data_IF_437484152748
#
_entry.id   IF_437484152748
#
_cell.length_a   1.000
_cell.length_b   1.000
_cell.length_c   1.000
_cell.angle_alpha   90.00
_cell.angle_beta   90.00
_cell.angle_gamma   90.00
#
_symmetry.space_group_name_H-M   'P 1'
#
loop_
_entity.id
_entity.type
_entity.pdbx_description
1 polymer ?
#
# COMPACT_ATOMS: atom_id res chain seq x y z
N UNK A 1 38.65 7.63 -28.61
CA UNK A 1 37.87 7.93 -27.38
C UNK A 1 38.77 6.94 -26.35
N UNK A 2 39.50 8.07 -25.25
CA UNK A 2 40.17 7.05 -24.29
C UNK A 2 38.80 7.00 -23.16
N UNK A 3 38.43 5.48 -22.94
CA UNK A 3 37.79 5.34 -21.80
C UNK A 3 38.64 6.08 -20.67
N UNK A 4 38.19 6.43 -19.49
CA UNK A 4 38.81 7.20 -18.26
C UNK A 4 38.77 6.56 -17.44
N UNK A 5 40.50 5.68 -17.67
CA UNK A 5 41.04 4.40 -16.77
C UNK A 5 40.67 4.87 -15.00
N UNK A 6 40.45 6.01 -14.93
CA UNK A 6 40.26 6.48 -13.38
C UNK A 6 38.78 6.59 -13.17
N UNK A 7 37.61 6.37 -13.67
CA UNK A 7 36.64 6.27 -12.76
C UNK A 7 36.62 5.13 -11.75
N UNK A 8 36.43 5.31 -10.87
CA UNK A 8 36.68 4.61 -9.16
C UNK A 8 35.73 3.60 -9.88
N UNK A 9 36.12 2.53 -10.04
CA UNK A 9 35.02 0.98 -9.79
C UNK A 9 34.20 1.18 -8.85
N UNK A 10 33.14 1.85 -8.49
CA UNK A 10 32.40 1.47 -7.26
C UNK A 10 32.11 0.38 -7.04
N UNK A 11 32.35 -0.31 -5.79
CA UNK A 11 32.64 -1.24 -5.40
C UNK A 11 31.09 -2.25 -5.26
N UNK A 12 30.90 -3.34 -5.74
CA UNK A 12 29.56 -4.35 -5.71
C UNK A 12 28.97 -3.88 -4.89
N UNK A 13 29.65 -3.55 -3.76
CA UNK A 13 28.84 -3.63 -2.11
C UNK A 13 27.76 -2.64 -2.15
N UNK A 14 28.89 -1.67 -2.35
CA UNK A 14 28.56 -0.06 -2.72
C UNK A 14 27.01 0.27 -3.33
N UNK A 15 27.64 -0.63 -4.52
CA UNK A 15 26.29 -0.66 -5.97
C UNK A 15 25.00 -1.16 -5.25
N UNK A 16 25.08 -2.82 -4.44
CA UNK A 16 24.08 -3.34 -4.02
C UNK A 16 23.74 -2.46 -2.85
N UNK A 17 24.14 -1.76 -1.91
CA UNK A 17 23.56 -0.55 -0.85
C UNK A 17 22.55 0.54 -2.03
N UNK A 18 23.21 0.69 -3.21
CA UNK A 18 22.41 2.24 -4.03
C UNK A 18 21.57 1.18 -4.28
N UNK A 19 21.21 0.36 -4.91
CA UNK A 19 19.94 -0.55 -5.30
C UNK A 19 18.71 -0.71 -4.00
N UNK A 20 19.58 -1.27 -2.82
CA UNK A 20 18.47 -1.69 -1.68
C UNK A 20 17.98 -0.28 -1.62
N UNK A 21 18.41 1.28 -1.11
CA UNK A 21 17.98 2.88 -1.12
C UNK A 21 16.86 3.03 -1.85
N UNK A 22 16.84 2.44 -3.61
CA UNK A 22 15.75 2.80 -4.00
C UNK A 22 14.33 1.66 -3.72
N UNK A 23 14.87 0.51 -3.30
CA UNK A 23 13.75 -0.44 -2.93
C UNK A 23 12.80 -0.30 -1.39
N UNK A 24 14.10 0.45 -0.44
CA UNK A 24 13.46 1.06 0.89
C UNK A 24 12.68 2.04 0.95
N UNK A 25 13.01 2.47 -0.18
CA UNK A 25 12.18 4.29 -0.96
C UNK A 25 10.87 3.90 -1.16
N UNK A 26 10.84 3.00 -2.26
CA UNK A 26 9.19 2.63 -2.80
C UNK A 26 8.90 1.32 -1.50
N UNK A 27 9.37 1.10 -0.63
CA UNK A 27 8.42 0.04 0.36
C UNK A 27 8.37 0.97 1.48
N UNK A 28 9.03 2.22 1.66
CA UNK A 28 8.42 3.53 2.70
C UNK A 28 7.40 4.15 2.13
N UNK A 29 7.47 4.43 0.57
CA UNK A 29 6.31 5.36 0.09
C UNK A 29 4.80 4.29 0.30
N UNK A 30 5.28 3.28 -0.05
CA UNK A 30 3.72 1.71 0.58
C UNK A 30 3.98 1.95 1.80
N UNK A 31 4.49 1.86 3.12
CA UNK A 31 4.39 1.52 4.16
C UNK A 31 3.18 3.02 4.90
N UNK A 32 3.90 4.21 4.51
CA UNK A 32 3.02 5.62 4.82
C UNK A 32 1.67 4.98 4.39
N UNK A 33 1.63 5.29 3.45
CA UNK A 33 0.03 5.05 1.87
C UNK A 33 -0.76 3.85 2.53
N UNK A 34 -0.19 2.80 3.37
CA UNK A 34 -0.84 2.04 3.94
C UNK A 34 -1.59 2.51 5.23
N UNK A 35 -1.02 3.73 5.90
CA UNK A 35 -1.55 4.19 6.93
C UNK A 35 -1.08 3.65 8.10
N UNK A 36 -0.23 2.45 8.03
CA UNK A 36 0.75 2.61 9.58
C UNK A 36 1.73 3.80 10.28
N UNK A 37 2.05 4.12 9.55
CA UNK A 37 2.93 5.39 10.41
C UNK A 37 4.23 5.09 9.91
N UNK A 38 5.40 5.83 10.72
CA UNK A 38 6.31 5.32 10.74
C UNK A 38 7.21 4.55 11.29
N UNK A 39 6.28 4.10 12.10
CA UNK A 39 6.29 2.60 13.01
C UNK A 39 6.36 1.20 12.58
N UNK A 40 5.34 1.44 11.20
CA UNK A 40 5.33 0.21 10.30
C UNK A 40 6.94 -0.17 9.41
N UNK A 41 7.16 0.81 9.71
CA UNK A 41 8.52 0.47 8.72
C UNK A 41 10.06 -0.82 9.02
N UNK A 42 9.37 -0.07 10.23
CA UNK A 42 10.66 -1.78 11.09
C UNK A 42 10.33 -3.11 11.01
N UNK A 43 8.85 -2.90 11.11
CA UNK A 43 7.94 -3.93 11.02
C UNK A 43 8.30 -4.60 9.37
N UNK A 44 7.73 -4.02 8.51
CA UNK A 44 7.95 -4.11 7.01
C UNK A 44 9.50 -4.34 6.53
N UNK A 45 10.18 -4.06 7.11
CA UNK A 45 11.70 -4.25 6.58
C UNK A 45 11.82 -5.67 7.39
N UNK A 46 11.34 -6.26 8.58
CA UNK A 46 11.92 -7.70 9.14
C UNK A 46 11.25 -9.03 8.12
N UNK A 47 9.68 -8.16 7.14
CA UNK A 47 9.38 -9.00 6.71
C UNK A 47 9.32 -9.08 4.92
N UNK A 48 10.44 -8.19 5.08
CA UNK A 48 11.24 -7.70 3.18
C UNK A 48 12.42 -8.40 3.69
N UNK A 49 12.97 -8.94 4.90
CA UNK A 49 14.10 -9.10 4.48
C UNK A 49 15.14 -10.19 4.12
N UNK A 50 13.87 -10.80 3.26
CA UNK A 50 14.52 -11.98 1.91
C UNK A 50 14.41 -11.08 0.98
N UNK A 51 13.76 -10.27 0.76
CA UNK A 51 13.68 -9.51 -0.79
C UNK A 51 15.14 -8.44 -0.81
N UNK A 52 15.36 -7.72 0.28
CA UNK A 52 16.56 -6.84 1.01
C UNK A 52 17.83 -7.57 0.44
N UNK A 53 17.82 -9.09 1.44
CA UNK A 53 19.20 -10.06 0.62
C UNK A 53 19.18 -10.04 -0.34
N UNK A 54 18.50 -10.65 -1.67
CA UNK A 54 18.23 -10.90 -2.68
C UNK A 54 18.77 -9.42 -3.50
N UNK A 55 18.20 -8.41 -3.05
CA UNK A 55 19.24 -7.20 -3.95
C UNK A 55 20.12 -7.19 -3.57
N UNK A 56 21.19 -7.49 -2.53
CA UNK A 56 22.48 -7.41 -2.29
C UNK A 56 22.88 -8.08 -3.03
N UNK A 57 22.16 -9.86 -3.29
CA UNK A 57 23.02 -10.37 -3.98
C UNK A 57 22.87 -10.09 -5.21
N UNK A 58 22.59 -9.25 -5.70
CA UNK A 58 22.68 -8.51 -7.45
C UNK A 58 21.24 -9.40 -8.02
N UNK A 59 20.45 -9.63 -7.62
CA UNK A 59 18.71 -10.27 -7.74
C UNK A 59 18.03 -9.49 -8.04
N UNK A 60 17.74 -9.49 -9.39
CA UNK A 60 16.51 -8.19 -9.32
C UNK A 60 15.23 -8.85 -8.43
N UNK A 61 14.15 -7.55 -7.95
CA UNK A 61 12.93 -7.62 -7.42
C UNK A 61 11.73 -6.82 -7.91
N UNK A 62 10.69 -6.88 -7.34
CA UNK A 62 9.22 -6.35 -8.09
C UNK A 62 9.49 -5.09 -7.48
N UNK A 63 8.85 -4.04 -7.87
CA UNK A 63 9.43 -2.51 -7.77
C UNK A 63 8.59 -1.80 -7.98
N UNK A 64 8.00 -0.77 -7.47
CA UNK A 64 7.07 0.28 -7.63
C UNK A 64 7.20 0.39 -8.87
N UNK A 65 7.97 0.66 -9.26
CA UNK A 65 8.70 1.91 -10.85
C UNK A 65 8.70 0.79 -12.18
N UNK A 66 9.07 -0.27 -11.43
CA UNK A 66 9.25 -1.29 -13.33
C UNK A 66 7.85 -2.52 -12.97
N UNK A 67 7.23 -3.14 -11.76
CA UNK A 67 6.13 -4.09 -11.84
C UNK A 67 5.13 -4.11 -10.79
N UNK A 68 4.82 -3.03 -11.14
CA UNK A 68 3.94 -2.64 -9.74
C UNK A 68 2.69 -3.08 -9.22
N UNK A 69 1.85 -3.78 -10.31
CA UNK A 69 1.32 -5.02 -9.25
C UNK A 69 1.51 -6.10 -8.81
N UNK A 70 2.73 -6.78 -9.06
CA UNK A 70 3.40 -7.99 -8.51
C UNK A 70 4.00 -6.98 -6.91
N UNK A 71 4.69 -6.25 -7.41
CA UNK A 71 5.01 -5.11 -6.01
C UNK A 71 3.82 -4.96 -4.95
N UNK A 72 2.79 -4.64 -5.78
CA UNK A 72 1.77 -4.10 -4.62
C UNK A 72 1.25 -5.15 -4.10
N UNK A 73 1.27 -6.49 -4.61
CA UNK A 73 0.40 -7.38 -3.90
C UNK A 73 1.37 -7.85 -3.30
N UNK A 74 2.87 -8.44 -3.66
CA UNK A 74 3.41 -8.34 -2.54
C UNK A 74 3.99 -7.47 -1.04
N UNK A 75 3.68 -6.20 -1.27
CA UNK A 75 3.72 -5.43 -0.11
C UNK A 75 2.44 -5.77 0.46
N UNK A 76 1.35 -5.43 0.09
CA UNK A 76 0.12 -5.27 0.85
C UNK A 76 0.32 -6.63 1.72
N UNK A 77 0.45 -7.91 0.89
CA UNK A 77 0.59 -9.51 1.96
C UNK A 77 1.76 -9.31 3.30
N UNK A 78 2.98 -8.50 2.98
CA UNK A 78 3.95 -7.99 4.14
C UNK A 78 3.16 -7.24 4.99
N UNK A 79 2.18 -6.41 4.55
CA UNK A 79 1.95 -5.53 5.65
C UNK A 79 0.61 -5.66 6.08
N UNK A 80 -0.28 -6.47 5.99
CA UNK A 80 -1.19 -7.49 6.61
C UNK A 80 -1.35 -7.62 7.77
N UNK A 81 -0.16 -8.17 8.36
CA UNK A 81 -0.25 -8.73 9.92
C UNK A 81 0.35 -7.58 11.22
N UNK A 82 1.03 -6.00 9.97
CA UNK A 82 1.47 -5.11 10.69
C UNK A 82 0.22 -4.15 10.64
N UNK A 83 -0.16 -3.41 9.83
CA UNK A 83 -0.89 -2.30 9.56
C UNK A 83 -1.66 -3.19 8.40
N UNK A 84 -2.67 -3.66 8.18
CA UNK A 84 -3.52 -4.04 7.20
C UNK A 84 -3.74 -2.77 5.88
N UNK A 85 -3.69 -2.77 4.90
CA UNK A 85 -3.45 -1.40 4.40
C UNK A 85 -5.32 -0.78 4.02
N UNK A 86 -4.86 0.71 4.55
CA UNK A 86 -6.54 1.40 4.54
C UNK A 86 -6.81 1.55 3.04
N UNK A 87 -6.38 1.26 2.40
CA UNK A 87 -6.97 0.90 0.55
C UNK A 87 -7.28 -0.06 0.36
N UNK A 88 -7.47 -1.37 1.30
CA UNK A 88 -7.16 -2.47 0.54
C UNK A 88 -8.58 -2.83 1.04
N UNK A 89 -9.65 -2.76 0.20
CA UNK A 89 -11.25 -3.66 0.44
C UNK A 89 -10.58 -5.19 1.56
N UNK A 90 -12.01 -4.93 2.46
CA UNK A 90 -11.57 -5.91 3.22
C UNK A 90 -10.66 -6.32 4.41
N UNK A 91 -9.83 -5.21 4.27
CA UNK A 91 -8.87 -5.02 5.17
C UNK A 91 -9.69 -5.13 6.92
N UNK A 92 -10.35 -4.97 7.15
CA UNK A 92 -11.13 -5.19 8.27
C UNK A 92 -11.34 -6.10 9.17
N UNK A 93 -11.06 -7.40 7.96
CA UNK A 93 -11.42 -8.99 8.30
C UNK A 93 -9.74 -9.57 8.78
N UNK A 94 -9.11 -8.71 8.22
CA UNK A 94 -7.39 -9.24 8.36
C UNK A 94 -7.14 -8.65 9.75
N UNK A 95 -7.83 -7.45 10.02
CA UNK A 95 -7.82 -6.66 11.52
C UNK A 95 -8.23 -7.73 12.53
N UNK A 96 -9.25 -8.70 12.21
CA UNK A 96 -10.25 -9.42 12.88
C UNK A 96 -9.24 -10.59 13.05
N UNK A 97 -8.13 -10.48 12.21
CA UNK A 97 -7.09 -12.12 12.73
C UNK A 97 -7.59 -13.51 11.50
N UNK A 98 -8.29 -12.66 10.37
CA UNK A 98 -8.04 -13.44 9.53
C UNK A 98 -7.23 -13.38 8.24
N UNK A 99 -5.95 -13.88 9.30
CA UNK A 99 -4.46 -14.01 8.54
C UNK A 99 -3.98 -15.08 8.90
N UNK A 100 -2.99 -16.02 8.38
CA UNK A 100 -2.13 -16.59 8.24
C UNK A 100 -0.82 -16.04 8.36
N UNK A 101 -0.41 -14.63 8.14
CA UNK A 101 0.80 -13.81 7.79
C UNK A 101 1.07 -13.61 9.50
N UNK A 102 0.48 -13.38 10.30
CA UNK A 102 0.95 -13.21 11.47
C UNK A 102 1.77 -14.32 12.28
N UNK A 103 1.21 -15.52 11.96
CA UNK A 103 2.13 -16.64 12.19
C UNK A 103 1.67 -17.01 13.93
N UNK A 104 2.11 -18.00 14.22
CA UNK A 104 1.72 -18.48 15.43
C UNK A 104 2.01 -17.60 16.76
N UNK A 105 0.69 -17.56 17.28
CA UNK A 105 0.51 -16.00 18.45
C UNK A 105 0.75 -17.33 19.95
N UNK A 106 1.70 -16.48 20.76
CA UNK A 106 2.00 -17.01 22.70
C UNK A 106 2.89 -17.63 22.34
N UNK A 107 3.10 -18.55 23.34
CA UNK A 107 3.81 -20.00 23.85
C UNK A 107 4.00 -21.06 22.64
N UNK A 108 3.05 -20.81 21.49
CA UNK A 108 3.31 -21.78 20.58
C UNK A 108 3.90 -21.78 19.47
N UNK A 109 4.17 -20.44 19.22
CA UNK A 109 5.57 -19.49 18.12
C UNK A 109 7.01 -19.77 18.56
N UNK A 110 7.06 -20.52 20.31
CA UNK A 110 8.33 -21.09 20.57
C UNK A 110 8.67 -22.69 19.89
N UNK A 111 7.42 -23.62 19.38
CA UNK A 111 7.81 -24.58 19.29
C UNK A 111 7.28 -25.09 18.60
N UNK A 112 6.17 -24.18 17.20
CA UNK A 112 5.69 -24.95 15.67
C UNK A 112 5.42 -23.69 15.07
N UNK A 113 6.18 -23.13 13.91
CA UNK A 113 5.87 -21.92 12.84
C UNK A 113 4.76 -22.62 11.92
N UNK A 114 4.16 -23.61 12.18
CA UNK A 114 2.75 -23.97 11.30
C UNK A 114 1.54 -23.60 11.91
N UNK A 115 0.69 -22.86 11.37
CA UNK A 115 -0.52 -22.76 11.54
C UNK A 115 -1.55 -23.93 11.93
N UNK A 116 -2.29 -23.80 12.93
CA UNK A 116 -3.36 -25.03 13.54
C UNK A 116 -4.20 -25.06 12.03
N UNK A 117 -4.82 -26.72 11.71
CA UNK A 117 -5.57 -26.85 10.92
C UNK A 117 -6.84 -25.85 11.03
N UNK A 118 -7.31 -25.79 12.20
CA UNK A 118 -8.67 -24.76 12.61
C UNK A 118 -8.52 -23.30 12.29
N UNK A 119 -7.61 -23.08 12.68
CA UNK A 119 -6.72 -21.78 12.02
C UNK A 119 -7.13 -21.63 10.19
N UNK A 120 -6.07 -22.45 9.87
CA UNK A 120 -6.58 -22.17 7.84
C UNK A 120 -8.09 -22.61 8.31
N UNK A 121 -9.22 -23.37 8.19
CA UNK A 121 -10.30 -23.77 8.35
C UNK A 121 -11.10 -22.28 8.14
N UNK A 122 -10.84 -21.76 9.68
CA UNK A 122 -11.39 -20.31 9.62
C UNK A 122 -11.02 -19.68 8.72
N UNK A 123 -9.90 -19.45 7.97
CA UNK A 123 -8.77 -17.99 7.36
C UNK A 123 -9.32 -18.75 5.83
N UNK A 124 -8.87 -19.78 5.34
CA UNK A 124 -10.06 -20.65 4.35
C UNK A 124 -11.55 -20.12 3.88
N UNK A 125 -12.32 -20.88 5.21
CA UNK A 125 -13.93 -20.13 5.14
C UNK A 125 -14.05 -18.72 4.81
N UNK A 126 -13.59 -17.75 5.68
CA UNK A 126 -14.03 -16.49 6.07
C UNK A 126 -13.52 -15.69 4.68
N UNK A 127 -12.04 -16.16 4.19
CA UNK A 127 -11.48 -15.91 3.42
C UNK A 127 -12.10 -15.89 1.93
N UNK A 128 -12.85 -17.00 1.68
CA UNK A 128 -13.42 -17.21 0.51
C UNK A 128 -14.88 -16.45 0.38
N UNK A 129 -15.47 -16.19 1.48
CA UNK A 129 -16.48 -15.43 1.60
C UNK A 129 -16.22 -14.01 1.23
N UNK A 130 -15.18 -13.65 1.50
CA UNK A 130 -14.78 -12.32 1.37
C UNK A 130 -14.17 -12.35 0.00
N UNK A 131 -13.72 -12.95 -0.38
CA UNK A 131 -13.20 -12.96 -2.13
C UNK A 131 -14.27 -13.19 -3.06
N UNK A 132 -15.32 -13.82 -2.65
CA UNK A 132 -16.86 -14.06 -3.36
C UNK A 132 -17.49 -12.49 -3.42
N UNK A 133 -17.73 -11.81 -2.19
CA UNK A 133 -18.15 -10.58 -1.92
C UNK A 133 -17.38 -9.74 -2.98
N UNK A 134 -16.13 -9.63 -2.51
CA UNK A 134 -15.25 -8.50 -3.42
C UNK A 134 -15.11 -8.86 -4.52
N UNK A 135 -15.06 -9.92 -5.07
CA UNK A 135 -15.15 -10.32 -6.95
C UNK A 135 -17.13 -9.63 -7.00
N UNK A 136 -18.19 -10.17 -6.34
CA UNK A 136 -19.46 -10.09 -6.93
C UNK A 136 -19.42 -8.15 -7.00
N UNK A 137 -18.83 -7.84 -6.34
CA UNK A 137 -18.89 -6.16 -5.94
C UNK A 137 -18.30 -5.37 -7.25
N UNK A 138 -16.76 -5.96 -7.61
CA UNK A 138 -16.26 -5.38 -8.80
C UNK A 138 -16.75 -5.86 -9.82
N UNK A 139 -17.53 -6.56 -10.19
CA UNK A 139 -17.83 -7.50 -11.23
C UNK A 139 -19.34 -7.17 -11.51
N UNK A 140 -19.85 -6.71 -10.69
CA UNK A 140 -21.04 -5.75 -11.03
C UNK A 140 -21.49 -5.15 -12.14
N UNK A 141 -20.87 -4.13 -12.96
CA UNK A 141 -20.85 -3.41 -14.05
C UNK A 141 -20.37 -4.20 -15.20
N UNK A 142 -20.20 -5.68 -15.08
CA UNK A 142 -20.03 -7.09 -16.40
C UNK A 142 -18.44 -7.41 -16.62
N UNK A 143 -17.28 -6.35 -16.03
CA UNK A 143 -15.82 -6.71 -16.24
C UNK A 143 -15.24 -6.53 -15.44
N UNK A 144 -14.54 -7.54 -14.39
CA UNK A 144 -12.77 -7.17 -13.66
C UNK A 144 -12.52 -6.69 -14.26
N UNK A 145 -12.05 -5.67 -13.89
CA UNK A 145 -10.98 -4.45 -14.57
C UNK A 145 -9.13 -5.19 -14.22
N UNK A 146 -8.38 -4.35 -14.58
CA UNK A 146 -7.17 -5.12 -14.02
C UNK A 146 -6.41 -4.82 -12.84
N UNK A 147 -7.25 -3.85 -12.46
CA UNK A 147 -6.39 -2.94 -11.04
C UNK A 147 -7.22 -3.48 -10.01
N UNK A 148 -8.84 -4.34 -10.57
CA UNK A 148 -9.72 -4.50 -9.27
C UNK A 148 -9.21 -6.08 -9.10
N UNK A 149 -8.73 -6.76 -10.56
CA UNK A 149 -8.64 -8.35 -10.47
C UNK A 149 -6.73 -8.02 -9.50
N UNK A 150 -5.73 -6.89 -9.82
CA UNK A 150 -4.92 -7.00 -8.65
C UNK A 150 -5.63 -7.16 -7.19
N UNK A 151 -6.47 -5.73 -6.85
CA UNK A 151 -7.24 -5.72 -5.72
C UNK A 151 -7.47 -6.94 -5.42
N UNK A 152 -8.19 -7.89 -5.62
CA UNK A 152 -8.50 -9.02 -5.42
C UNK A 152 -7.15 -10.06 -5.16
N UNK A 153 -6.46 -10.25 -5.80
CA UNK A 153 -5.08 -10.56 -5.69
C UNK A 153 -4.47 -10.18 -4.09
N UNK A 154 -4.26 -8.86 -3.98
CA UNK A 154 -3.52 -8.27 -2.71
C UNK A 154 -4.71 -8.70 -1.76
N UNK A 155 -5.66 -9.10 -2.04
CA UNK A 155 -5.99 -9.26 -0.52
C UNK A 155 -6.29 -10.82 -0.08
N UNK A 156 -6.30 -11.91 -1.49
CA UNK A 156 -5.88 -13.32 -1.32
C UNK A 156 -4.01 -13.63 -0.71
N UNK A 157 -3.33 -13.07 -1.21
CA UNK A 157 -2.16 -12.74 -0.57
C UNK A 157 -1.94 -12.39 0.37
N UNK A 158 -3.22 -11.58 1.13
CA UNK A 158 -2.71 -10.93 2.58
C UNK A 158 -3.49 -11.96 3.38
N UNK A 159 -4.49 -13.36 2.85
CA UNK A 159 -4.67 -14.18 3.53
C UNK A 159 -3.57 -15.06 4.54
N UNK A 160 -2.47 -15.61 3.52
CA UNK A 160 -1.35 -16.27 4.14
C UNK A 160 -1.80 -17.74 3.72
N UNK A 161 -2.75 -18.17 2.84
CA UNK A 161 -2.77 -19.19 2.90
C UNK A 161 -1.79 -19.69 2.00
N UNK A 162 -1.71 -21.38 1.54
CA UNK A 162 -1.22 -21.93 1.07
C UNK A 162 -0.89 -21.84 -0.30
N UNK A 163 -0.64 -21.99 -1.10
CA UNK A 163 -0.96 -22.13 -2.81
C UNK A 163 -1.84 -22.92 -3.00
N UNK A 164 -2.01 -24.44 -2.42
CA UNK A 164 -3.03 -25.23 -3.04
C UNK A 164 -4.37 -24.94 -2.17
N UNK A 165 -4.39 -24.10 -1.41
CA UNK A 165 -5.81 -23.58 -0.79
C UNK A 165 -6.59 -22.27 -1.35
N UNK A 166 -5.24 -21.29 -1.84
CA UNK A 166 -5.44 -20.04 -2.26
C UNK A 166 -5.53 -20.25 -3.97
N UNK A 167 -5.11 -21.37 -4.56
CA UNK A 167 -5.32 -21.03 -5.74
C UNK A 167 -7.05 -21.42 -6.28
N UNK A 168 -7.55 -22.13 -5.86
CA UNK A 168 -8.86 -22.52 -5.83
C UNK A 168 -9.89 -21.43 -5.87
N UNK A 169 -9.61 -20.72 -4.67
CA UNK A 169 -10.30 -19.06 -4.70
C UNK A 169 -9.50 -17.93 -5.38
N UNK A 170 -8.36 -18.33 -5.65
CA UNK A 170 -7.73 -17.36 -6.70
C UNK A 170 -8.61 -17.39 -8.28
N UNK A 171 -8.84 -18.64 -8.86
CA UNK A 171 -9.03 -19.08 -10.16
C UNK A 171 -10.99 -18.98 -10.14
N UNK A 172 -11.32 -18.91 -8.95
CA UNK A 172 -12.77 -19.23 -8.74
C UNK A 172 -13.34 -17.89 -9.32
N UNK A 173 -14.39 -18.41 -10.61
CA UNK A 173 -15.14 -16.78 -11.04
C UNK A 173 -16.12 -16.63 -10.64
N UNK A 174 -16.56 -15.38 -11.17
CA UNK A 174 -17.60 -14.07 -10.51
C UNK A 174 -19.07 -15.19 -9.59
N UNK A 175 -18.79 -15.33 -8.97
CA UNK A 175 -20.30 -15.89 -7.87
C UNK A 175 -21.53 -14.83 -7.88
N UNK A 176 -22.61 -14.78 -8.21
CA UNK A 176 -23.31 -13.69 -8.13
C UNK A 176 -24.02 -13.94 -6.86
N UNK A 177 -24.18 -12.31 -6.56
CA UNK A 177 -24.42 -12.49 -4.39
C UNK A 177 -25.48 -13.40 -3.62
N UNK A 178 -26.75 -13.68 -4.80
CA UNK A 178 -27.64 -14.46 -4.03
C UNK A 178 -27.38 -15.48 -4.03
N UNK A 179 -26.43 -16.20 -4.62
CA UNK A 179 -26.05 -17.82 -4.94
C UNK A 179 -24.85 -17.96 -3.43
N UNK A 180 -24.20 -16.59 -3.20
CA UNK A 180 -23.05 -17.04 -2.23
C UNK A 180 -23.62 -17.66 -1.41
N UNK A 181 -23.31 -18.56 -0.66
CA UNK A 181 -23.80 -19.44 0.31
C UNK A 181 -22.83 -18.95 1.79
N UNK A 182 -23.56 -18.60 3.22
CA UNK A 182 -23.40 -18.77 3.98
C UNK A 182 -23.03 -19.80 5.26
N UNK A 183 -21.11 -20.35 5.50
CA UNK A 183 -21.25 -21.61 6.41
C UNK A 183 -21.65 -20.98 7.62
N UNK A 184 -22.01 -21.38 8.31
CA UNK A 184 -21.64 -21.34 10.04
C UNK A 184 -22.26 -20.02 10.37
N UNK A 185 -22.01 -19.53 11.35
CA UNK A 185 -22.80 -18.43 12.15
C UNK A 185 -20.98 -17.60 11.88
N UNK A 186 -20.95 -16.12 11.55
CA UNK A 186 -20.04 -15.25 11.57
C UNK A 186 -19.93 -14.39 12.69
N UNK A 187 -18.57 -14.23 13.39
CA UNK A 187 -18.86 -13.14 14.47
C UNK A 187 -19.10 -11.63 13.92
N UNK A 188 -20.11 -10.64 14.89
CA UNK A 188 -20.44 -9.39 14.46
C UNK A 188 -19.43 -9.04 13.30
N UNK A 189 -18.42 -8.79 14.18
CA UNK A 189 -17.12 -7.41 13.28
C UNK A 189 -16.44 -8.20 12.11
N UNK A 190 -16.43 -9.24 11.79
CA UNK A 190 -16.45 -10.06 10.73
C UNK A 190 -17.44 -9.44 9.56
N UNK A 191 -18.74 -9.75 10.24
CA UNK A 191 -20.17 -9.79 9.36
C UNK A 191 -20.36 -7.65 8.68
N UNK A 192 -20.02 -6.86 9.71
CA UNK A 192 -19.74 -5.59 9.88
C UNK A 192 -18.19 -5.45 8.72
N UNK A 193 -17.12 -6.30 8.97
CA UNK A 193 -16.20 -5.65 8.43
C UNK A 193 -16.04 -6.41 7.08
N UNK A 194 -17.03 -7.12 6.77
CA UNK A 194 -17.77 -7.81 4.91
C UNK A 194 -18.38 -6.97 3.97
N UNK A 195 -19.41 -6.38 4.56
CA UNK A 195 -20.16 -5.28 4.32
C UNK A 195 -18.88 -4.12 4.21
N UNK A 196 -18.43 -3.68 5.02
CA UNK A 196 -17.74 -2.36 4.75
C UNK A 196 -16.78 -2.38 4.01
N UNK A 197 -15.77 -3.49 3.62
CA UNK A 197 -15.21 -3.42 2.86
C UNK A 197 -15.74 -3.81 1.45
N UNK A 198 -16.74 -4.53 1.19
CA UNK A 198 -17.41 -4.32 -0.07
C UNK A 198 -17.98 -2.94 -0.27
N UNK A 199 -18.58 -2.13 0.47
CA UNK A 199 -18.61 -0.62 0.22
C UNK A 199 -17.46 0.14 -0.14
N UNK A 200 -16.61 -0.18 0.41
CA UNK A 200 -14.86 0.53 0.17
C UNK A 200 -14.84 0.00 -1.44
N UNK A 201 -14.86 -0.78 -1.52
CA UNK A 201 -14.91 -1.75 -2.87
C UNK A 201 -15.69 -0.57 -4.18
N UNK A 202 -16.75 -0.63 -3.84
CA UNK A 202 -17.94 0.16 -4.50
C UNK A 202 -17.30 1.92 -4.48
N UNK A 203 -16.71 2.34 -3.63
CA UNK A 203 -16.61 3.77 -3.64
C UNK A 203 -15.16 3.92 -4.02
N UNK A 204 -14.44 3.18 -4.57
CA UNK A 204 -13.12 3.24 -5.23
C UNK A 204 -13.29 4.37 -6.24
N UNK A 205 -14.08 4.28 -6.93
CA UNK A 205 -14.84 5.10 -8.17
C UNK A 205 -15.81 6.33 -7.86
N UNK A 206 -17.11 5.38 -8.38
CA UNK A 206 -18.17 5.57 -7.63
C UNK A 206 -19.33 4.69 -7.58
N UNK A 207 -19.92 4.73 -6.43
CA UNK A 207 -20.92 3.62 -6.29
C UNK A 207 -22.04 3.58 -7.57
N UNK A 208 -21.77 2.43 -8.01
CA UNK A 208 -22.91 2.03 -9.41
C UNK A 208 -24.14 1.18 -8.24
N UNK A 209 -25.51 1.77 -8.83
CA UNK A 209 -26.73 1.28 -8.43
C UNK A 209 -26.33 -0.34 -8.55
N UNK A 210 -25.35 -0.86 -9.09
CA UNK A 210 -25.68 -2.64 -9.49
C UNK A 210 -24.76 -2.85 -8.26
N UNK A 211 -23.32 -2.37 -7.51
CA UNK A 211 -22.73 -2.36 -6.87
C UNK A 211 -23.67 -2.51 -5.46
N UNK A 212 -24.16 -1.54 -5.24
CA UNK A 212 -25.26 -0.83 -4.09
C UNK A 212 -26.07 -2.41 -3.82
N UNK A 213 -26.68 -2.64 -4.86
CA UNK A 213 -27.37 -3.67 -5.17
C UNK A 213 -26.93 -5.38 -4.23
N UNK A 214 -25.69 -5.13 -5.31
CA UNK A 214 -24.62 -6.38 -4.18
C UNK A 214 -24.65 -6.49 -3.11
N UNK A 215 -24.02 -5.51 -3.03
CA UNK A 215 -23.67 -4.94 -1.26
C UNK A 215 -24.82 -5.09 -0.31
N UNK A 216 -25.72 -4.44 -0.21
CA UNK A 216 -27.54 -4.50 0.30
C UNK A 216 -27.62 -5.88 0.26
N UNK A 217 -27.47 -6.81 -0.96
CA UNK A 217 -28.37 -8.47 -0.24
C UNK A 217 -27.31 -9.31 0.01
N UNK A 218 -26.13 -8.63 0.19
CA UNK A 218 -24.96 -9.31 1.29
C UNK A 218 -25.19 -9.07 2.83
N UNK A 219 -25.38 -7.72 2.95
CA UNK A 219 -25.67 -7.78 3.94
C UNK A 219 -27.39 -8.02 4.60
N UNK A 220 -27.89 -7.96 3.33
CA UNK A 220 -29.20 -9.01 4.16
C UNK A 220 -29.20 -10.26 4.52
N UNK A 221 -28.15 -11.05 3.45
CA UNK A 221 -27.80 -12.32 3.72
C UNK A 221 -27.23 -12.82 5.29
N UNK A 222 -26.45 -11.50 5.65
CA UNK A 222 -25.88 -11.47 6.83
C UNK A 222 -26.66 -10.96 8.19
N UNK A 223 -28.14 -11.09 7.63
CA UNK A 223 -29.11 -10.54 8.73
C UNK A 223 -28.56 -8.74 9.32
N UNK A 224 -27.68 -7.89 8.78
CA UNK A 224 -27.21 -6.96 9.30
C UNK A 224 -28.87 -6.00 9.34
N UNK A 225 -28.80 -4.81 10.71
CA UNK A 225 -29.83 -4.13 10.57
C UNK A 225 -29.50 -2.79 9.47
N UNK A 226 -30.54 -1.98 8.57
CA UNK A 226 -30.24 -1.51 7.72
C UNK A 226 -29.52 -0.04 8.50
N UNK A 227 -29.75 0.22 9.70
CA UNK A 227 -28.94 1.33 10.08
C UNK A 227 -27.77 1.29 10.26
N UNK A 228 -27.20 -0.01 10.49
CA UNK A 228 -25.95 -0.35 10.58
C UNK A 228 -25.35 -0.36 8.72
N UNK A 229 -26.28 -0.76 8.06
CA UNK A 229 -25.45 -0.55 6.79
C UNK A 229 -25.33 0.69 6.13
N UNK A 230 -26.29 1.65 6.32
CA UNK A 230 -26.01 3.10 6.06
C UNK A 230 -24.87 3.47 6.68
N UNK A 231 -24.32 3.19 8.16
CA UNK A 231 -23.10 4.02 8.67
C UNK A 231 -22.02 3.02 8.02
N UNK A 232 -21.91 1.55 7.69
CA UNK A 232 -20.93 1.26 7.05
C UNK A 232 -20.64 2.00 5.71
N UNK A 233 -21.35 2.41 5.02
CA UNK A 233 -21.88 3.16 3.67
C UNK A 233 -20.98 4.21 3.80
N UNK A 234 -21.46 5.10 4.87
CA UNK A 234 -20.94 6.15 5.19
C UNK A 234 -19.48 6.87 5.40
N UNK A 235 -19.26 5.58 6.55
CA UNK A 235 -17.68 5.41 6.81
C UNK A 235 -16.75 5.41 5.80
N UNK A 236 -17.31 4.34 4.89
CA UNK A 236 -16.31 3.53 3.55
C UNK A 236 -16.24 4.90 3.08
N UNK A 237 -17.10 5.82 2.54
CA UNK A 237 -17.36 7.19 1.52
C UNK A 237 -16.26 7.84 2.58
N UNK A 238 -16.43 8.18 3.75
CA UNK A 238 -15.66 9.07 4.24
C UNK A 238 -14.34 8.81 4.01
N UNK A 239 -13.97 7.87 4.75
CA UNK A 239 -12.13 6.99 4.21
C UNK A 239 -12.05 7.21 2.97
N UNK A 240 -12.50 6.75 1.83
CA UNK A 240 -12.31 6.97 0.47
C UNK A 240 -11.75 8.68 0.17
N UNK A 241 -13.03 9.83 0.79
CA UNK A 241 -12.95 10.85 0.17
C UNK A 241 -11.87 11.54 0.99
N UNK A 242 -11.58 11.28 2.66
CA UNK A 242 -10.08 11.39 3.55
C UNK A 242 -8.94 11.48 3.10
N UNK A 243 -8.88 10.38 1.89
CA UNK A 243 -7.56 10.00 0.96
C UNK A 243 -7.46 11.12 -0.32
N UNK A 244 -7.98 11.77 -0.42
CA UNK A 244 -8.04 12.98 -1.86
C UNK A 244 -7.21 13.95 -1.22
N UNK A 245 -7.23 14.74 -0.17
CA UNK A 245 -6.31 15.93 0.19
C UNK A 245 -4.74 15.74 -0.13
N UNK A 246 -4.88 14.42 1.17
CA UNK A 246 -2.86 13.95 1.35
C UNK A 246 -2.55 13.65 0.15
N UNK A 247 -3.04 12.29 -0.82
CA UNK A 247 -2.67 12.43 -2.02
C UNK A 247 -2.16 13.48 -2.86
N UNK A 248 -3.43 14.44 -3.07
CA UNK A 248 -2.46 15.81 -3.97
C UNK A 248 -1.60 15.65 -3.53
N UNK A 249 -1.68 16.33 -1.94
CA UNK A 249 -0.16 16.92 -1.57
C UNK A 249 0.68 16.30 -1.39
N UNK A 250 0.85 15.04 -1.41
CA UNK A 250 2.23 13.84 -1.67
C UNK A 250 2.71 14.18 -2.90
N UNK A 251 1.33 13.73 -4.27
CA UNK A 251 1.99 14.22 -5.34
C UNK A 251 2.65 15.52 -6.05
N UNK A 252 1.86 16.28 -5.53
CA UNK A 252 2.21 17.93 -5.82
C UNK A 252 3.71 18.42 -5.00
N UNK A 253 3.76 18.13 -3.75
CA UNK A 253 5.26 18.34 -3.04
C UNK A 253 5.94 17.36 -3.74
N UNK A 254 6.05 15.73 -4.43
CA UNK A 254 7.27 15.36 -5.05
C UNK A 254 7.52 15.65 -5.96
N UNK A 255 6.12 16.46 -7.00
CA UNK A 255 6.95 16.90 -8.14
C UNK A 255 7.76 18.22 -8.02
N UNK A 256 7.59 18.95 -7.06
CA UNK A 256 8.08 20.03 -6.82
C UNK A 256 9.60 19.71 -6.24
N UNK A 257 9.62 19.05 -5.29
CA UNK A 257 11.01 18.63 -4.53
C UNK A 257 11.83 18.11 -5.94
N UNK A 258 10.75 17.34 -7.33
CA UNK A 258 11.83 16.56 -7.90
C UNK A 258 12.07 17.18 -8.97
N UNK A 259 11.21 18.58 -9.41
CA UNK A 259 11.31 19.39 -10.61
C UNK A 259 12.01 19.71 -11.38
N UNK A 260 13.64 19.82 -10.70
CA UNK A 260 14.33 19.66 -12.21
C UNK A 260 14.75 18.03 -12.51
N UNK A 261 14.37 17.37 -12.03
CA UNK A 261 13.94 16.40 -12.75
C UNK A 261 13.35 15.81 -14.16
N UNK A 262 13.98 16.26 -15.54
CA UNK A 262 13.07 15.99 -16.39
C UNK A 262 13.30 14.85 -17.02
N UNK A 263 13.66 13.59 -15.90
CA UNK A 263 13.79 12.19 -16.31
C UNK A 263 12.58 11.52 -15.95
N UNK A 264 11.83 10.52 -16.91
CA UNK A 264 11.02 9.51 -16.59
C UNK A 264 10.99 8.78 -15.59
N UNK A 265 11.75 8.93 -14.70
CA UNK A 265 12.04 8.08 -13.01
C UNK A 265 11.03 9.24 -12.39
N UNK A 266 11.42 10.59 -12.13
CA UNK A 266 10.23 11.46 -11.89
C UNK A 266 9.13 11.41 -11.17
N UNK A 267 8.33 11.12 -12.71
CA UNK A 267 7.22 11.40 -13.50
C UNK A 267 6.45 9.84 -13.39
N UNK A 268 7.40 8.78 -13.14
CA UNK A 268 6.98 7.39 -12.85
C UNK A 268 6.68 7.47 -11.35
N UNK A 269 7.65 8.05 -10.47
CA UNK A 269 7.46 7.74 -8.96
C UNK A 269 6.21 8.60 -8.68
N UNK A 270 6.06 10.03 -9.08
CA UNK A 270 4.74 10.74 -9.21
C UNK A 270 3.28 9.97 -9.74
N UNK A 271 3.84 9.67 -10.56
CA UNK A 271 2.21 8.60 -10.86
C UNK A 271 1.96 7.58 -10.23
N UNK A 272 2.77 7.04 -9.96
CA UNK A 272 2.86 5.44 -8.85
C UNK A 272 2.10 5.66 -7.96
N UNK A 273 2.73 6.95 -7.06
CA UNK A 273 2.52 7.50 -5.65
C UNK A 273 0.64 7.64 -6.04
N UNK A 274 0.45 8.50 -7.19
CA UNK A 274 -1.17 8.65 -6.85
C UNK A 274 -2.14 8.00 -7.26
N UNK A 275 -1.05 6.63 -8.27
CA UNK A 275 -1.90 5.75 -8.17
C UNK A 275 -2.27 4.82 -6.78
N UNK A 276 -1.45 4.98 -5.82
CA UNK A 276 -1.01 4.41 -4.49
C UNK A 276 -1.89 5.04 -3.83
N UNK A 277 -1.62 6.40 -3.04
CA UNK A 277 -2.39 7.19 -2.51
C UNK A 277 -4.14 8.07 -2.64
N UNK A 278 -4.23 7.90 -3.93
CA UNK A 278 -5.88 8.50 -4.28
C UNK A 278 -6.63 7.22 -4.67
N UNK A 279 -8.01 7.35 -4.19
CA UNK A 279 -9.02 6.72 -4.91
C UNK A 279 -8.86 7.05 -6.55
N UNK A 280 -9.89 6.04 -7.34
CA UNK A 280 -9.60 5.99 -8.84
C UNK A 280 -10.32 7.43 -9.29
N UNK A 281 -11.74 8.18 -8.43
CA UNK A 281 -12.31 8.79 -8.87
C UNK A 281 -11.93 10.12 -8.80
N UNK A 282 -10.66 10.15 -8.13
CA UNK A 282 -9.51 11.43 -7.56
C UNK A 282 -8.41 11.47 -8.74
N UNK A 283 -8.10 10.41 -8.95
CA UNK A 283 -6.85 10.48 -9.59
C UNK A 283 -6.52 11.33 -10.87
N UNK A 284 -7.17 11.46 -11.72
CA UNK A 284 -7.14 12.85 -12.87
C UNK A 284 -6.36 14.00 -12.50
N UNK A 285 -6.95 14.48 -10.88
CA UNK A 285 -6.62 15.69 -10.50
C UNK A 285 -5.03 15.83 -10.09
N UNK A 286 -4.65 14.53 -10.17
CA UNK A 286 -2.96 14.68 -9.79
C UNK A 286 -2.59 13.90 -11.16
N UNK A 287 -3.10 12.90 -12.20
CA UNK A 287 -2.12 12.41 -13.22
C UNK A 287 -2.21 13.52 -14.52
N UNK A 288 -3.36 14.25 -14.51
CA UNK A 288 -3.67 15.42 -15.33
C UNK A 288 -2.88 16.55 -15.55
N UNK A 289 -2.00 16.54 -14.28
CA UNK A 289 -1.20 17.93 -14.44
C UNK A 289 0.21 17.37 -14.51
N UNK A 290 0.38 16.40 -14.75
CA UNK A 290 1.88 15.48 -14.60
C UNK A 290 1.64 15.06 -16.10
N UNK A 291 0.67 14.36 -17.06
CA UNK A 291 0.76 14.34 -18.62
C UNK A 291 0.60 15.48 -19.14
N UNK A 292 0.18 16.72 -18.73
CA UNK A 292 0.69 18.10 -19.24
C UNK A 292 1.99 19.11 -19.51
N UNK A 293 2.80 18.02 -18.13
CA UNK A 293 4.22 18.59 -17.79
C UNK A 293 3.49 20.17 -17.50
N UNK A 294 2.26 20.28 -16.54
CA UNK A 294 2.47 21.45 -15.81
C UNK A 294 3.38 21.59 -14.76
N UNK A 295 3.63 22.71 -14.36
CA UNK A 295 4.86 22.57 -13.27
C UNK A 295 4.31 22.77 -11.83
N UNK A 296 4.54 22.09 -10.91
CA UNK A 296 4.37 22.02 -9.96
C UNK A 296 4.26 23.67 -8.81
N UNK A 297 3.42 23.78 -7.98
CA UNK A 297 3.51 25.17 -7.90
C UNK A 297 3.13 24.78 -6.32
N UNK A 298 3.58 25.49 -5.39
CA UNK A 298 3.32 25.82 -3.80
C UNK A 298 2.34 27.03 -4.25
N UNK A 299 1.35 26.67 -2.90
CA UNK A 299 0.39 27.56 -2.65
C UNK A 299 -0.76 27.64 -2.17
N UNK A 300 -0.43 27.02 -0.49
CA UNK A 300 -0.75 26.40 0.78
C UNK A 300 -2.29 25.62 0.45
N UNK A 301 -2.18 25.09 -0.44
CA UNK A 301 -3.78 24.22 -0.93
C UNK A 301 -4.34 22.98 -0.41
N UNK A 302 -2.99 22.87 0.83
CA UNK A 302 -3.04 22.03 1.97
C UNK A 302 -3.40 22.28 3.15
N UNK A 303 -3.32 22.98 3.71
CA UNK A 303 -3.04 23.35 5.10
C UNK A 303 -4.04 23.09 6.11
N UNK A 304 -5.16 22.65 5.53
CA UNK A 304 -6.53 22.08 6.21
C UNK A 304 -5.90 20.64 6.53
N UNK A 305 -4.82 19.92 6.09
CA UNK A 305 -4.64 18.66 6.80
C UNK A 305 -4.51 18.29 8.13
N UNK A 306 -4.84 17.89 8.93
CA UNK A 306 -4.38 17.09 10.18
C UNK A 306 -2.89 16.60 10.37
N UNK A 307 -2.21 16.78 11.02
CA UNK A 307 -1.18 16.85 11.50
C UNK A 307 -0.42 15.95 11.02
N UNK A 308 -1.31 14.33 11.36
CA UNK A 308 -0.66 13.02 11.05
C UNK A 308 -0.22 12.80 9.46
N UNK A 309 -1.59 13.83 8.52
CA UNK A 309 -2.00 13.68 7.36
C UNK A 309 -0.79 14.18 6.24
N UNK A 310 -0.37 15.09 6.97
CA UNK A 310 0.89 16.16 6.72
C UNK A 310 2.14 15.70 7.12
N UNK A 311 2.28 14.67 8.31
CA UNK A 311 3.22 13.62 8.06
C UNK A 311 3.52 13.04 7.48
N UNK A 312 2.61 11.77 6.93
CA UNK A 312 2.91 11.08 5.75
C UNK A 312 2.89 11.80 4.62
N UNK A 313 2.20 13.13 3.96
CA UNK A 313 2.56 13.46 2.89
C UNK A 313 4.22 13.71 2.74
N UNK A 314 4.53 14.36 3.67
CA UNK A 314 5.87 15.07 4.24
C UNK A 314 7.07 13.51 3.84
N UNK A 315 6.29 12.45 4.62
CA UNK A 315 7.47 11.20 4.69
C UNK A 315 7.35 11.14 3.21
N UNK A 316 6.29 10.28 2.52
CA UNK A 316 5.97 9.90 1.00
C UNK A 316 6.75 10.37 0.24
N UNK A 317 6.90 12.24 0.44
CA UNK A 317 8.05 13.18 -0.57
C UNK A 317 9.11 12.93 -0.19
N UNK A 318 9.41 12.94 0.59
CA UNK A 318 11.09 12.47 1.84
C UNK A 318 11.76 11.06 0.94
N UNK A 319 10.33 10.53 1.16
CA UNK A 319 11.23 9.19 0.77
C UNK A 319 11.33 8.67 -0.58
N UNK A 320 10.60 9.26 -1.70
CA UNK A 320 10.62 9.69 -3.26
C UNK A 320 12.03 10.39 -3.30
N UNK A 321 12.63 11.13 -2.50
CA UNK A 321 13.65 12.69 -2.48
C UNK A 321 14.67 11.53 -2.52
N UNK A 322 14.89 10.62 -1.70
CA UNK A 322 16.01 9.71 -1.39
C UNK A 322 15.99 8.30 -2.39
N UNK A 323 14.83 7.98 -3.44
CA UNK A 323 15.07 6.95 -3.98
C UNK A 323 15.97 6.17 -5.07
N UNK A 324 16.76 7.94 -5.49
CA UNK A 324 18.20 7.35 -6.28
C UNK A 324 19.30 7.74 -5.35
N UNK A 325 19.41 7.32 -4.50
CA UNK A 325 20.75 7.61 -3.49
C UNK A 325 21.47 9.05 -3.75
N UNK A 326 20.28 9.80 -3.10
CA UNK A 326 21.21 11.40 -3.91
C UNK A 326 22.42 11.52 -3.08
N UNK A 327 23.53 12.39 -3.60
CA UNK A 327 24.87 12.83 -2.92
C UNK A 327 24.47 13.52 -2.08
N UNK A 328 25.26 14.13 -1.08
CA UNK A 328 25.09 15.16 0.15
C UNK A 328 24.50 16.88 -0.87
N UNK A 329 25.40 16.78 -1.67
CA UNK A 329 25.13 18.29 -2.36
C UNK A 329 23.84 18.02 -2.88
N UNK A 330 23.07 17.01 -3.70
CA UNK A 330 21.90 17.04 -4.41
C UNK A 330 20.82 16.88 -3.09
N UNK A 331 21.25 16.09 -1.82
CA UNK A 331 20.17 16.00 -0.43
C UNK A 331 20.11 17.01 0.12
N UNK A 332 21.05 18.33 -0.12
CA UNK A 332 20.78 19.07 0.62
C UNK A 332 19.87 20.12 0.44
N UNK A 333 19.68 20.34 -1.79
CA UNK A 333 19.01 20.81 -2.56
C UNK A 333 17.73 20.20 -2.44
N UNK A 334 17.45 18.96 -2.18
CA UNK A 334 16.28 18.34 -1.81
C UNK A 334 15.63 18.67 -0.56
N UNK A 335 16.35 18.80 0.40
CA UNK A 335 15.58 19.10 1.79
C UNK A 335 15.44 20.62 2.02
N UNK A 336 16.42 21.29 1.17
CA UNK A 336 15.70 22.26 1.15
C UNK A 336 14.07 22.80 0.31
N UNK A 337 14.28 22.42 -0.88
CA UNK A 337 12.75 22.51 -1.27
C UNK A 337 11.45 21.15 -0.49
N UNK A 338 11.86 20.15 0.11
CA UNK A 338 11.00 19.77 0.99
C UNK A 338 10.37 20.82 2.46
N UNK A 339 11.76 20.85 2.83
CA UNK A 339 11.18 22.24 3.49
C UNK A 339 10.65 23.30 3.45
N UNK A 340 10.11 24.02 1.80
CA UNK A 340 9.52 24.87 1.57
C UNK A 340 7.83 23.89 1.10
N UNK A 341 8.24 23.00 0.75
CA UNK A 341 6.62 21.89 0.54
C UNK A 341 6.23 21.95 2.45
N UNK A 342 7.01 21.35 3.25
CA UNK A 342 6.58 21.38 4.67
C UNK A 342 5.72 23.01 5.06
N UNK A 343 6.76 24.23 4.86
CA UNK A 343 6.08 24.87 5.29
C UNK A 343 4.86 25.60 4.43
N UNK A 344 4.69 25.25 3.29
CA UNK A 344 3.37 25.03 2.53
C UNK A 344 2.16 24.88 3.08
N UNK A 345 2.57 23.34 3.78
CA UNK A 345 1.49 22.24 4.37
C UNK A 345 1.09 22.79 5.38
N UNK A 346 2.17 24.32 6.44
CA UNK A 346 2.30 24.70 7.63
C UNK A 346 2.30 23.93 8.52
N UNK A 347 3.68 22.89 8.45
CA UNK A 347 4.43 21.87 9.18
C UNK A 347 5.82 22.07 9.40
N UNK A 348 6.71 21.69 10.21
CA UNK A 348 7.81 21.56 10.34
C UNK A 348 8.33 19.69 9.23
N UNK A 349 9.52 19.61 8.17
CA UNK A 349 9.46 19.18 7.92
C UNK A 349 10.45 17.89 8.47
N UNK A 350 10.76 18.17 9.23
CA UNK A 350 12.14 17.54 9.96
C UNK A 350 11.93 15.88 10.77
N UNK A 351 10.22 16.10 11.47
CA UNK A 351 10.06 14.59 11.95
C UNK A 351 9.74 13.67 10.80
N UNK A 352 9.01 14.14 9.87
CA UNK A 352 8.75 13.07 8.56
C UNK A 352 10.21 12.66 8.13
N UNK A 353 11.28 13.59 8.06
CA UNK A 353 12.59 12.91 7.27
C UNK A 353 13.16 12.43 8.58
N UNK A 354 13.36 12.80 9.53
CA UNK A 354 13.92 11.86 10.61
C UNK A 354 13.65 10.39 10.45
N UNK A 355 12.40 10.11 10.84
CA UNK A 355 11.92 9.10 10.96
C UNK A 355 12.13 8.22 9.45
N UNK A 356 12.19 8.35 8.51
CA UNK A 356 12.63 7.93 6.98
C UNK A 356 14.24 7.43 6.85
N UNK A 357 14.57 8.87 7.69
CA UNK A 357 16.49 8.58 7.73
C UNK A 357 16.89 7.81 8.76
N UNK A 358 16.49 8.10 9.62
CA UNK A 358 16.86 6.63 10.92
C UNK A 358 16.15 5.47 10.29
N UNK A 359 14.92 4.90 9.75
CA UNK A 359 14.74 4.04 9.55
C UNK A 359 15.26 3.06 8.07
N UNK A 360 16.18 3.95 7.71
CA UNK A 360 17.18 3.89 5.89
C UNK A 360 18.18 3.43 6.78
N UNK A 361 19.09 3.95 7.72
CA UNK A 361 20.22 3.57 7.99
C UNK A 361 20.34 2.77 9.10
N UNK A 362 19.23 2.37 9.96
CA UNK A 362 18.71 0.54 10.21
C UNK A 362 18.68 -0.34 9.88
N UNK A 363 18.32 0.00 8.13
CA UNK A 363 18.31 -1.16 7.56
C UNK A 363 19.48 -1.53 6.43
N UNK A 364 19.98 -0.32 6.08
CA UNK A 364 21.59 -0.40 5.60
C UNK A 364 22.50 -0.43 6.60
N UNK A 365 23.46 0.03 7.20
CA UNK A 365 24.07 -0.46 8.87
C UNK A 365 24.48 -1.62 8.30
N UNK A 366 23.22 -2.40 8.94
CA UNK A 366 23.60 -4.43 9.33
C UNK A 366 23.73 -4.80 7.63
N UNK A 367 23.51 -4.41 7.04
CA UNK A 367 23.39 -4.72 4.92
C UNK A 367 24.75 -4.50 5.02
N UNK A 368 25.24 -3.21 5.18
CA UNK A 368 26.89 -3.16 4.89
C UNK A 368 27.97 -4.04 5.87
N UNK A 369 27.49 -4.51 6.79
CA UNK A 369 28.09 -5.58 7.92
C UNK A 369 27.36 -6.61 7.88
N UNK A 370 26.81 -7.54 6.97
CA UNK A 370 26.69 -8.76 7.48
C UNK A 370 27.36 -9.69 8.67
N UNK A 371 26.87 -9.45 9.63
CA UNK A 371 27.84 -10.55 10.87
C UNK A 371 27.24 -12.04 10.10
N UNK A 372 28.29 -12.22 9.95
CA UNK A 372 28.43 -14.28 9.38
C UNK A 372 27.88 -14.92 10.61
#
# INVERSE_FOLDING_TARGET
>A
MTMDAYAPAVDEKTMGLSRLVSVLAEDAIFALAAGGGPQSLELLAKRRGEAYSAVLAGHRIQTMTTEFDPWLVSLTRAMAPVCPPVSLPMADILREGVTLEAGARGLRALFSSKPSEKDVMRVKRVGTLAARALRAVMAADGTTDPEEARTIAAFLGSLGLPEGETNPIYTEGVVPVAQIELYGELEKDIAEGLVRGAWLAAALDEIDPREETVVRTLAGKLALKVEVVEALRNDAIARVDARRLVGLAATDGLRYVLSDRVAQSAQILALKTAELLLPRRYRDEATGPIAHKVPATLGRRYTQLPSDEKQLALGVIWAAALWEDPTQSRRALLRARHDKVAQDLGDDGGRARHAIEAWLSDVLAPAAFPMA
#
